data_IF_679693677585
#
_entry.id   IF_679693677585
#
_cell.length_a   1.000
_cell.length_b   1.000
_cell.length_c   1.000
_cell.angle_alpha   90.00
_cell.angle_beta   90.00
_cell.angle_gamma   90.00
#
_symmetry.space_group_name_H-M   'P 1'
#
loop_
_entity.id
_entity.type
_entity.pdbx_description
1 polymer ?
#
# COMPACT_ATOMS: atom_id res chain seq x y z
N UNK A 1 8.81 13.72 9.27
CA UNK A 1 6.72 12.61 8.87
C UNK A 1 6.24 13.91 7.46
N UNK A 2 5.85 14.76 8.04
CA UNK A 2 5.08 15.50 6.72
C UNK A 2 6.18 16.03 5.79
N UNK A 3 7.46 16.79 5.60
CA UNK A 3 8.33 16.68 4.69
C UNK A 3 8.58 15.48 4.11
N UNK A 4 9.10 14.43 4.65
CA UNK A 4 9.41 13.17 4.13
C UNK A 4 8.09 12.19 3.37
N UNK A 5 7.37 12.72 3.71
CA UNK A 5 5.62 12.09 3.17
C UNK A 5 5.80 12.88 1.59
N UNK A 6 6.10 13.79 1.56
CA UNK A 6 6.11 15.25 0.47
C UNK A 6 7.45 14.64 -0.21
N UNK A 7 8.76 14.57 0.08
CA UNK A 7 9.64 13.81 -0.25
C UNK A 7 9.40 12.46 -1.23
N UNK A 8 8.62 11.69 -0.39
CA UNK A 8 8.55 9.98 -1.02
C UNK A 8 6.98 9.71 -1.93
N UNK A 9 6.16 11.10 -2.11
CA UNK A 9 5.32 11.11 -2.55
C UNK A 9 5.89 11.46 -4.02
N UNK A 10 6.52 12.63 -3.67
CA UNK A 10 7.46 13.14 -4.92
C UNK A 10 8.34 12.34 -5.92
N UNK A 11 8.93 11.47 -5.09
CA UNK A 11 9.85 10.51 -5.67
C UNK A 11 8.94 9.59 -6.37
N UNK A 12 7.80 9.08 -5.58
CA UNK A 12 7.27 7.88 -6.60
C UNK A 12 6.37 8.90 -8.19
N UNK A 13 5.89 9.81 -8.05
CA UNK A 13 5.47 10.58 -9.04
C UNK A 13 6.69 10.89 -10.15
N UNK A 14 7.83 11.09 -9.76
CA UNK A 14 8.85 11.22 -10.56
C UNK A 14 9.17 9.63 -11.48
N UNK A 15 9.31 9.00 -10.49
CA UNK A 15 9.24 7.45 -11.33
C UNK A 15 8.17 7.34 -12.15
N UNK A 16 6.98 7.44 -11.77
CA UNK A 16 6.04 7.37 -12.68
C UNK A 16 6.42 8.06 -14.19
N UNK A 17 6.56 9.14 -14.42
CA UNK A 17 7.14 10.70 -15.06
C UNK A 17 7.84 9.30 -15.75
N UNK A 18 9.15 9.48 -15.27
CA UNK A 18 10.64 8.69 -15.79
C UNK A 18 10.24 7.31 -16.90
N UNK A 19 9.26 6.45 -16.33
CA UNK A 19 8.64 5.64 -16.79
C UNK A 19 7.64 5.55 -17.92
N UNK A 20 6.98 6.80 -17.92
CA UNK A 20 6.13 6.99 -18.95
C UNK A 20 7.28 7.43 -19.78
N UNK A 21 8.01 8.39 -19.53
CA UNK A 21 9.31 8.77 -20.61
C UNK A 21 9.98 7.91 -21.47
N UNK A 22 10.14 6.42 -20.72
CA UNK A 22 10.93 5.85 -21.35
C UNK A 22 10.47 5.28 -22.51
N UNK A 23 8.93 5.24 -23.05
CA UNK A 23 7.77 4.27 -23.46
C UNK A 23 8.16 5.15 -25.26
N UNK A 24 8.51 6.48 -25.17
CA UNK A 24 8.43 6.69 -26.50
C UNK A 24 8.91 8.48 -26.58
N UNK A 25 9.57 8.91 -27.78
CA UNK A 25 9.47 10.62 -28.18
C UNK A 25 8.52 11.09 -27.63
N UNK A 26 6.91 11.06 -27.83
CA UNK A 26 5.90 11.45 -27.68
C UNK A 26 5.57 11.26 -26.15
N UNK A 27 5.55 11.71 -24.98
CA UNK A 27 5.83 11.61 -23.92
C UNK A 27 3.90 11.13 -23.27
N UNK A 28 4.11 10.10 -22.53
CA UNK A 28 2.95 9.94 -22.51
C UNK A 28 2.38 10.76 -20.84
N UNK A 29 1.38 11.97 -20.78
CA UNK A 29 1.51 12.52 -20.03
C UNK A 29 0.59 12.16 -18.74
N UNK A 30 1.37 12.41 -17.46
CA UNK A 30 0.50 11.69 -16.08
C UNK A 30 -1.09 13.05 -16.41
N UNK A 31 -1.64 12.58 -16.09
CA UNK A 31 -3.09 13.68 -16.19
C UNK A 31 -2.84 14.38 -14.80
N UNK A 32 -4.09 14.47 -14.14
CA UNK A 32 -4.31 15.46 -12.89
C UNK A 32 -3.00 15.00 -11.44
N UNK A 33 -1.94 15.40 -11.94
CA UNK A 33 -1.00 15.47 -11.11
C UNK A 33 -0.50 15.34 -9.70
N UNK A 34 -1.11 16.95 -10.05
CA UNK A 34 -2.13 17.66 -8.27
C UNK A 34 -2.98 16.70 -7.40
N UNK A 35 -3.98 16.44 -8.20
CA UNK A 35 -5.06 15.89 -7.50
C UNK A 35 -4.42 14.51 -7.07
N UNK A 36 -3.70 13.73 -7.67
CA UNK A 36 -2.75 12.19 -7.38
C UNK A 36 -2.06 12.39 -6.19
N UNK A 37 -0.84 13.93 -6.24
CA UNK A 37 -0.32 14.09 -5.13
C UNK A 37 -1.13 14.65 -3.93
N UNK A 38 -1.54 15.10 -4.00
CA UNK A 38 -2.76 15.73 -2.74
C UNK A 38 -3.59 14.48 -2.47
N UNK A 39 -4.17 13.72 -2.70
CA UNK A 39 -4.54 12.30 -2.65
C UNK A 39 -3.57 11.44 -1.53
N UNK A 40 -2.65 11.20 -2.03
CA UNK A 40 -1.17 10.69 -1.86
C UNK A 40 -0.71 10.66 -0.12
N UNK A 41 -0.41 12.23 -0.52
CA UNK A 41 -0.02 13.25 0.86
C UNK A 41 -1.46 13.30 1.94
N UNK A 42 -3.01 12.90 1.57
CA UNK A 42 -3.92 13.27 2.40
C UNK A 42 -3.91 11.42 3.04
N UNK A 43 -3.55 10.77 2.45
CA UNK A 43 -3.37 8.70 2.64
C UNK A 43 -2.11 9.15 3.68
N UNK A 44 -0.77 9.67 3.68
CA UNK A 44 -0.02 9.32 4.46
C UNK A 44 -0.08 10.11 5.90
N UNK A 45 -0.96 11.25 5.53
CA UNK A 45 -1.45 12.05 6.42
C UNK A 45 -2.07 11.10 7.60
N UNK A 46 -3.40 10.63 7.14
CA UNK A 46 -4.23 10.18 8.22
C UNK A 46 -3.29 8.77 8.50
N UNK A 47 -2.50 7.98 7.77
CA UNK A 47 -1.34 7.18 8.46
C UNK A 47 -0.58 7.46 9.37
N UNK A 48 0.12 8.92 9.31
CA UNK A 48 0.69 9.57 9.96
C UNK A 48 -0.24 9.57 11.71
N UNK A 49 -1.73 10.16 11.41
CA UNK A 49 -1.97 10.20 13.05
C UNK A 49 -2.71 8.55 13.19
N UNK A 50 -2.56 7.60 12.78
CA UNK A 50 -3.07 6.41 13.30
C UNK A 50 -1.54 6.07 14.11
N UNK A 51 -0.64 6.17 13.23
CA UNK A 51 0.99 5.54 14.18
C UNK A 51 1.17 6.70 15.24
N UNK A 52 0.38 7.48 15.59
CA UNK A 52 0.71 8.25 16.70
C UNK A 52 -0.08 7.77 17.98
N UNK A 53 -1.51 7.78 17.14
CA UNK A 53 -2.51 6.84 18.15
C UNK A 53 -2.25 5.58 18.18
N UNK A 54 -1.58 4.34 17.28
CA UNK A 54 -1.45 3.08 17.90
C UNK A 54 0.01 3.23 18.61
N UNK A 55 0.98 4.42 19.05
CA UNK A 55 2.43 4.47 19.63
C UNK A 55 1.71 5.02 21.06
N UNK A 56 0.29 5.68 21.41
CA UNK A 56 -0.32 5.90 22.53
C UNK A 56 -0.83 4.53 22.93
N UNK A 57 -1.49 3.55 22.09
CA UNK A 57 -2.04 2.75 22.54
C UNK A 57 -0.56 1.73 23.61
N UNK A 58 0.52 1.51 22.17
CA UNK A 58 1.44 0.72 23.00
C UNK A 58 2.11 1.29 24.16
N UNK A 59 1.76 2.70 24.62
CA UNK A 59 2.30 3.48 26.00
C UNK A 59 1.38 2.48 26.87
N UNK A 60 0.60 2.85 26.69
CA UNK A 60 -0.60 2.37 27.55
C UNK A 60 -0.97 0.62 27.72
N UNK A 61 -0.76 0.13 26.45
CA UNK A 61 -0.48 -1.54 27.09
C UNK A 61 0.65 -2.00 27.71
N UNK A 62 2.04 -1.44 27.64
CA UNK A 62 2.90 -1.48 28.23
C UNK A 62 2.54 -1.25 30.04
N UNK A 63 1.89 -0.09 30.36
CA UNK A 63 1.22 0.26 31.80
C UNK A 63 0.37 -1.08 31.71
N UNK A 64 -0.51 -1.13 31.28
CA UNK A 64 -1.42 -2.46 31.48
C UNK A 64 -0.97 -3.47 32.06
N UNK A 65 0.21 -3.93 30.93
CA UNK A 65 0.84 -5.21 31.46
C UNK A 65 1.83 -5.70 32.52
N UNK A 66 2.03 -4.27 32.70
CA UNK A 66 3.31 -4.04 34.41
C UNK A 66 2.09 -3.92 35.27
N UNK A 67 0.99 -3.27 35.05
CA UNK A 67 -0.32 -3.77 36.51
C UNK A 67 -0.79 -5.25 36.31
N UNK A 68 -0.90 -6.00 34.79
CA UNK A 68 -1.15 -7.05 35.42
C UNK A 68 0.11 -8.28 35.88
N UNK A 69 1.38 -7.95 35.60
CA UNK A 69 2.53 -8.40 36.10
C UNK A 69 2.31 -8.01 38.03
N UNK A 70 2.22 -7.10 38.51
CA UNK A 70 2.10 -7.11 39.44
C UNK A 70 1.16 -7.15 40.57
N UNK A 71 -0.09 -7.41 39.71
CA UNK A 71 -1.75 -8.42 39.91
C UNK A 71 -0.63 -10.19 40.76
N UNK A 72 -0.59 -10.46 39.71
CA UNK A 72 -0.13 -11.91 39.12
C UNK A 72 0.97 -11.94 40.08
N UNK A 73 1.87 -11.22 40.73
CA UNK A 73 3.36 -11.96 41.62
C UNK A 73 2.77 -11.40 43.47
N UNK A 74 1.19 -10.46 43.56
CA UNK A 74 1.14 -10.44 44.53
C UNK A 74 -0.39 -11.47 44.91
N UNK A 75 -0.54 -12.33 43.45
CA UNK A 75 -1.72 -13.55 43.62
C UNK A 75 -0.70 -14.40 44.17
N UNK A 76 0.46 -14.73 43.68
CA UNK A 76 1.41 -15.88 43.87
C UNK A 76 1.53 -15.33 45.62
N UNK A 77 2.22 -14.17 46.18
CA UNK A 77 2.59 -13.87 46.91
C UNK A 77 1.29 -14.80 48.05
N UNK A 78 -0.14 -13.85 47.62
CA UNK A 78 -1.21 -14.11 48.50
C UNK A 78 -1.47 -15.78 48.68
N UNK A 79 -1.09 -16.68 47.47
CA UNK A 79 -1.65 -18.15 47.63
C UNK A 79 -0.32 -18.52 48.81
N UNK A 80 1.11 -18.32 48.49
CA UNK A 80 2.11 -18.12 49.55
C UNK A 80 1.94 -18.43 50.77
N UNK A 81 1.31 -17.26 51.30
CA UNK A 81 0.63 -17.00 52.57
C UNK A 81 -0.27 -18.13 53.06
N UNK A 82 -1.16 -18.52 52.24
CA UNK A 82 -2.40 -19.22 52.92
C UNK A 82 -1.98 -20.95 52.55
N UNK A 83 -0.92 -20.67 52.05
CA UNK A 83 -0.33 -22.27 51.80
C UNK A 83 0.91 -22.45 53.35
N UNK A 84 1.52 -20.82 53.46
CA UNK A 84 2.30 -21.04 55.05
C UNK A 84 0.91 -21.25 55.89
N UNK A 85 0.04 -20.44 56.13
CA UNK A 85 -1.32 -20.74 57.54
C UNK A 85 -1.24 -21.55 57.27
N UNK A 86 -1.58 -22.51 56.22
CA UNK A 86 -1.82 -23.97 56.34
C UNK A 86 -1.42 -24.61 56.97
N UNK A 87 -0.38 -24.64 56.74
CA UNK A 87 1.08 -25.19 57.23
C UNK A 87 1.37 -24.92 59.18
N UNK A 88 0.90 -23.82 59.42
CA UNK A 88 1.23 -23.66 61.47
C UNK A 88 -0.16 -24.07 61.76
N UNK A 89 -1.44 -24.21 60.85
CA UNK A 89 -2.73 -24.77 61.70
C UNK A 89 -2.81 -26.37 61.67
N UNK A 90 -1.47 -26.89 60.67
CA UNK A 90 -1.62 -28.56 60.53
C UNK A 90 -0.19 -28.36 61.86
N UNK A 91 0.64 -27.66 62.01
CA UNK A 91 1.86 -28.16 63.12
C UNK A 91 1.37 -27.72 64.69
N UNK A 92 0.25 -27.19 64.87
CA UNK A 92 -0.22 -26.49 66.07
C UNK A 92 0.22 -24.95 66.28
N UNK A 93 0.91 -24.59 65.20
CA UNK A 93 1.40 -23.31 65.71
C UNK A 93 0.84 -22.06 65.58
N UNK A 94 0.99 -20.89 65.80
CA UNK A 94 0.30 -19.82 65.82
C UNK A 94 0.41 -19.02 64.06
N UNK A 95 -0.94 -18.75 63.69
CA UNK A 95 -0.85 -18.60 62.21
C UNK A 95 -0.73 -17.08 62.27
N UNK A 96 0.28 -16.48 61.54
CA UNK A 96 0.11 -14.89 61.44
C UNK A 96 -0.89 -13.89 60.98
N UNK A 97 -1.02 -13.16 61.23
CA UNK A 97 -2.28 -12.16 61.04
C UNK A 97 -2.59 -12.42 59.74
N UNK A 98 -0.95 -12.25 58.51
CA UNK A 98 -0.93 -12.06 57.23
C UNK A 98 -1.92 -13.29 56.82
N UNK A 99 -1.59 -14.62 57.17
CA UNK A 99 -1.98 -15.86 56.56
C UNK A 99 -3.38 -15.96 56.64
N UNK A 100 -3.90 -15.22 57.70
CA UNK A 100 -5.40 -15.51 58.03
C UNK A 100 -5.85 -14.43 56.92
N UNK A 101 -5.91 -13.11 56.74
CA UNK A 101 -5.96 -12.07 55.71
C UNK A 101 -6.04 -13.12 54.55
N UNK A 102 -5.00 -13.80 53.79
CA UNK A 102 -5.23 -14.15 52.64
C UNK A 102 -6.15 -14.41 51.48
N UNK A 103 -6.43 -15.86 52.47
CA UNK A 103 -7.70 -16.11 51.83
C UNK A 103 -9.09 -15.06 51.57
N UNK A 104 -8.95 -14.14 52.28
CA UNK A 104 -9.68 -13.19 52.39
C UNK A 104 -10.17 -11.64 51.00
N UNK A 105 -8.53 -11.68 51.15
CA UNK A 105 -8.06 -10.61 49.53
C UNK A 105 -7.96 -11.27 48.53
N UNK A 106 -7.59 -12.69 48.43
CA UNK A 106 -7.26 -13.60 47.01
C UNK A 106 -8.69 -13.25 46.11
N UNK A 107 -9.85 -13.39 46.29
CA UNK A 107 -11.05 -13.29 45.13
C UNK A 107 -10.66 -11.77 44.70
N UNK A 108 -10.75 -10.49 45.73
CA UNK A 108 -10.63 -9.28 45.13
C UNK A 108 -9.23 -9.10 44.22
N UNK A 109 -7.97 -9.46 44.44
CA UNK A 109 -6.88 -9.61 43.50
C UNK A 109 -6.87 -10.26 42.18
N UNK A 110 -7.71 -11.45 42.38
CA UNK A 110 -8.15 -12.19 41.55
C UNK A 110 -9.08 -11.75 40.01
N UNK A 111 -10.27 -11.19 40.86
CA UNK A 111 -10.91 -10.30 40.08
C UNK A 111 -10.50 -8.84 39.35
N UNK A 112 -9.58 -8.07 39.73
CA UNK A 112 -8.68 -7.14 39.40
C UNK A 112 -7.69 -7.83 38.38
N UNK A 113 -7.20 -8.54 38.27
CA UNK A 113 -6.34 -9.54 37.19
C UNK A 113 -7.24 -9.37 36.02
N UNK A 114 -8.36 -10.32 36.39
CA UNK A 114 -9.23 -10.25 34.77
C UNK A 114 -9.43 -9.05 34.41
N UNK A 115 -9.97 -7.97 35.22
CA UNK A 115 -10.26 -7.02 35.04
C UNK A 115 -9.58 -6.32 34.17
N UNK A 116 -7.88 -6.01 34.30
CA UNK A 116 -6.54 -5.98 34.18
C UNK A 116 -6.45 -6.21 32.61
N UNK A 117 -6.59 -8.15 32.52
CA UNK A 117 -6.60 -8.40 31.66
C UNK A 117 -7.46 -8.17 29.90
N UNK A 118 -8.42 -8.11 30.86
CA UNK A 118 -9.57 -7.48 29.84
C UNK A 118 -9.48 -6.18 29.28
N UNK A 119 -9.18 -5.37 30.12
CA UNK A 119 -8.47 -3.94 29.47
C UNK A 119 -7.74 -4.17 27.99
N UNK A 120 -6.22 -4.59 28.83
CA UNK A 120 -5.40 -4.61 28.13
C UNK A 120 -5.77 -5.82 26.59
N UNK A 121 -6.50 -6.76 26.45
CA UNK A 121 -7.33 -7.35 25.45
C UNK A 121 -7.74 -6.45 24.62
N UNK A 122 -8.73 -5.58 25.16
CA UNK A 122 -9.27 -4.54 24.55
C UNK A 122 -8.13 -3.60 23.42
N UNK A 123 -7.43 -3.26 24.51
CA UNK A 123 -6.01 -1.85 23.86
C UNK A 123 -5.52 -2.90 23.26
N UNK A 124 -5.20 -3.90 22.82
CA UNK A 124 -4.53 -5.28 21.74
C UNK A 124 -5.11 -5.08 20.82
N UNK A 125 -6.64 -5.20 21.07
CA UNK A 125 -7.17 -5.02 19.67
C UNK A 125 -7.45 -3.79 19.06
N UNK A 126 -7.62 -2.95 20.00
CA UNK A 126 -8.03 -1.56 19.40
C UNK A 126 -6.13 -1.26 17.92
N UNK A 127 -5.52 -1.54 18.85
CA UNK A 127 -4.37 -1.40 17.87
C UNK A 127 -3.89 -2.31 17.31
N UNK A 128 -4.00 -3.62 17.12
CA UNK A 128 -4.58 -4.47 15.62
C UNK A 128 -5.27 -3.61 14.53
N UNK A 129 -6.25 -3.41 14.97
CA UNK A 129 -7.08 -2.27 13.71
C UNK A 129 -6.56 -1.30 13.42
N UNK A 130 -5.70 -0.45 14.71
CA UNK A 130 -4.88 0.40 13.82
C UNK A 130 -4.31 0.80 13.05
N UNK A 131 -3.53 -0.65 13.45
CA UNK A 131 -2.47 -1.29 12.29
C UNK A 131 -2.50 -1.73 11.09
N UNK A 132 -3.56 -2.16 11.05
CA UNK A 132 -4.35 -2.45 10.05
C UNK A 132 -4.95 -1.31 8.68
N UNK A 133 -5.54 -0.41 9.61
CA UNK A 133 -5.86 1.01 8.81
C UNK A 133 -4.92 1.55 8.25
N UNK A 134 -3.24 1.59 9.06
CA UNK A 134 -2.15 1.89 8.66
C UNK A 134 -1.40 1.24 6.98
N UNK A 135 -2.13 -0.07 7.31
CA UNK A 135 -1.34 -1.14 6.29
C UNK A 135 -2.52 -0.66 4.59
N UNK A 136 -3.73 -0.51 5.24
CA UNK A 136 -4.71 -0.43 4.23
C UNK A 136 -4.20 1.47 3.62
N UNK A 137 -4.29 2.40 4.18
CA UNK A 137 -3.82 3.51 3.70
C UNK A 137 -2.71 3.51 3.28
N UNK A 138 -1.40 3.18 3.15
CA UNK A 138 0.15 2.72 2.47
C UNK A 138 -0.12 1.85 1.84
N UNK A 139 -0.99 0.96 0.90
CA UNK A 139 -1.29 -0.13 0.11
C UNK A 139 -2.38 0.68 -0.47
N UNK A 140 -3.05 1.87 -0.46
CA UNK A 140 -4.02 2.87 -1.30
C UNK A 140 -2.96 4.08 -1.60
N UNK A 141 -2.13 3.65 -1.12
CA UNK A 141 -0.63 4.75 -1.87
C UNK A 141 -0.49 4.50 -2.81
N UNK A 142 0.12 3.18 -2.87
CA UNK A 142 0.73 2.67 -3.85
C UNK A 142 -0.45 2.17 -5.08
N UNK A 143 -1.39 1.62 -4.49
CA UNK A 143 -2.55 1.66 -5.42
C UNK A 143 -2.90 2.14 -6.39
N UNK A 144 -3.14 3.96 -5.68
CA UNK A 144 -3.09 5.14 -6.52
C UNK A 144 -2.08 5.65 -7.40
N UNK A 145 -1.04 5.04 -6.87
CA UNK A 145 0.37 5.40 -8.28
C UNK A 145 0.38 4.74 -9.17
N UNK A 146 0.09 3.32 -9.22
CA UNK A 146 0.04 2.25 -10.50
C UNK A 146 -1.37 2.54 -11.23
N UNK A 147 -2.31 2.41 -10.47
CA UNK A 147 -3.63 3.24 -11.05
C UNK A 147 -3.70 4.57 -12.13
N UNK A 148 -2.55 5.50 -11.58
CA UNK A 148 -2.11 6.80 -12.42
C UNK A 148 -1.29 6.25 -13.54
N UNK A 149 -0.42 5.49 -13.16
CA UNK A 149 0.60 4.96 -14.38
C UNK A 149 -0.47 4.39 -15.69
N UNK A 150 -0.87 3.32 -15.12
CA UNK A 150 -1.86 2.20 -16.22
C UNK A 150 -2.41 2.93 -16.98
N UNK A 151 -3.23 4.02 -16.13
CA UNK A 151 -4.12 5.16 -17.36
C UNK A 151 -3.31 5.95 -17.93
N UNK A 152 -2.62 6.70 -17.61
CA UNK A 152 -1.63 7.35 -18.39
C UNK A 152 -0.98 6.67 -19.78
N UNK A 153 -0.83 5.36 -19.46
CA UNK A 153 -0.15 4.23 -20.26
C UNK A 153 -1.54 3.63 -21.38
N UNK A 154 -2.25 3.75 -21.03
CA UNK A 154 -3.61 3.42 -22.00
C UNK A 154 -4.07 4.15 -22.56
N UNK A 155 -4.12 5.55 -22.27
CA UNK A 155 -4.87 6.63 -22.81
C UNK A 155 -3.77 7.09 -24.18
N UNK A 156 -2.58 6.94 -23.71
CA UNK A 156 -1.14 6.90 -24.71
C UNK A 156 -1.36 5.50 -25.97
N UNK A 157 -1.06 4.12 -25.38
CA UNK A 157 -1.51 3.49 -26.34
C UNK A 157 -2.70 3.85 -27.72
N UNK A 158 -4.44 4.36 -26.55
CA UNK A 158 -5.57 4.72 -27.12
C UNK A 158 -4.73 5.94 -28.40
N UNK A 159 -4.34 6.51 -27.93
CA UNK A 159 -3.70 7.87 -29.35
C UNK A 159 -2.81 7.29 -30.04
N UNK A 160 -1.63 5.93 -29.79
CA UNK A 160 -0.59 6.26 -30.48
C UNK A 160 -1.99 4.78 -31.82
N UNK A 161 -2.64 4.19 -31.56
CA UNK A 161 -3.69 3.06 -31.50
C UNK A 161 -4.51 3.90 -33.02
N UNK A 162 -5.23 4.94 -32.28
CA UNK A 162 -5.92 6.44 -33.29
C UNK A 162 -5.22 6.77 -34.45
N UNK A 163 -3.92 7.26 -34.03
CA UNK A 163 -2.46 7.96 -35.06
C UNK A 163 -2.18 6.88 -36.10
N UNK A 164 -2.29 5.92 -35.72
CA UNK A 164 -1.82 4.71 -36.85
C UNK A 164 -3.17 4.41 -37.53
N UNK A 165 -4.10 4.32 -37.29
CA UNK A 165 -5.03 4.09 -37.79
C UNK A 165 -5.63 5.30 -38.70
N UNK A 166 -5.29 6.76 -38.66
CA UNK A 166 -5.52 7.82 -39.13
C UNK A 166 -4.81 7.30 -40.75
N UNK A 167 -3.54 7.19 -39.95
CA UNK A 167 -2.18 7.13 -41.21
C UNK A 167 -2.63 6.03 -42.30
N UNK A 168 -3.33 5.08 -41.67
CA UNK A 168 -3.77 4.18 -42.56
C UNK A 168 -4.43 4.71 -43.66
N UNK A 169 -5.50 4.83 -42.89
CA UNK A 169 -6.75 5.68 -43.36
C UNK A 169 -6.25 6.56 -44.83
N UNK A 170 -5.22 7.36 -44.30
CA UNK A 170 -4.86 8.22 -45.43
C UNK A 170 -3.67 7.80 -46.46
N UNK A 171 -3.03 6.53 -46.17
CA UNK A 171 -2.60 5.74 -46.91
C UNK A 171 -3.65 5.00 -47.76
N UNK A 172 -4.88 5.35 -47.65
CA UNK A 172 -6.01 4.41 -48.63
C UNK A 172 -6.24 2.96 -48.37
N UNK A 173 -5.65 2.57 -47.17
CA UNK A 173 -5.90 0.84 -46.50
C UNK A 173 -7.52 0.86 -46.28
N UNK A 174 -8.42 0.17 -46.45
CA UNK A 174 -9.61 -0.33 -45.98
C UNK A 174 -9.25 -1.49 -44.83
N UNK A 175 -9.67 -0.83 -43.98
CA UNK A 175 -9.56 -1.20 -42.34
C UNK A 175 -10.49 -2.17 -41.99
N UNK A 176 -10.77 -3.26 -42.49
CA UNK A 176 -12.25 -4.28 -41.92
C UNK A 176 -12.21 -4.69 -40.79
N UNK A 177 -13.10 -4.91 -39.51
CA UNK A 177 -13.42 -4.98 -38.26
C UNK A 177 -12.62 -6.08 -37.53
N UNK A 178 -12.14 -7.19 -38.33
CA UNK A 178 -11.53 -8.25 -37.38
C UNK A 178 -10.52 -8.87 -38.69
N UNK A 179 -9.68 -8.05 -38.67
CA UNK A 179 -7.76 -7.90 -38.82
C UNK A 179 -7.15 -6.74 -39.68
N UNK A 180 -6.53 -6.04 -39.18
CA UNK A 180 -6.03 -5.14 -40.25
C UNK A 180 -5.10 -5.81 -41.57
N UNK A 181 -5.97 -5.62 -41.91
CA UNK A 181 -5.44 -6.13 -43.70
C UNK A 181 -4.97 -5.23 -44.50
N UNK A 182 -3.70 -4.14 -44.55
CA UNK A 182 -3.47 -3.07 -45.20
C UNK A 182 -3.72 -3.67 -46.69
N UNK A 183 -4.98 -3.76 -47.29
CA UNK A 183 -4.42 -3.46 -48.69
C UNK A 183 -4.04 -2.30 -49.92
N UNK A 184 -3.02 -2.18 -49.85
CA UNK A 184 -2.44 -1.07 -50.71
C UNK A 184 -3.88 -0.41 -52.18
N UNK A 185 -4.14 0.48 -51.91
CA UNK A 185 -4.75 0.83 -53.31
C UNK A 185 -4.21 0.23 -54.89
N UNK A 186 -5.01 -0.29 -55.65
CA UNK A 186 -4.35 -0.52 -56.88
C UNK A 186 -3.43 0.48 -57.85
N UNK A 187 -4.30 1.81 -57.41
CA UNK A 187 -3.60 3.04 -57.51
C UNK A 187 -2.13 3.61 -57.23
N UNK A 188 -2.14 3.10 -55.72
CA UNK A 188 -1.02 3.61 -55.13
C UNK A 188 0.39 2.16 -55.20
N UNK A 189 -0.44 1.11 -55.17
CA UNK A 189 0.87 0.14 -56.38
C UNK A 189 1.14 0.73 -57.75
N UNK A 190 0.46 1.18 -58.49
CA UNK A 190 0.57 1.63 -59.82
C UNK A 190 1.73 2.63 -59.97
N UNK A 191 1.35 3.46 -58.96
CA UNK A 191 2.38 4.43 -58.58
C UNK A 191 3.79 4.41 -57.97
N UNK A 192 3.79 3.57 -57.04
CA UNK A 192 4.69 3.20 -57.09
C UNK A 192 5.94 2.03 -57.92
N UNK A 193 5.03 1.72 -59.10
CA UNK A 193 5.31 0.33 -60.15
C UNK A 193 6.22 1.79 -60.89
N UNK A 194 5.06 2.76 -61.59
CA UNK A 194 5.59 3.99 -61.92
C UNK A 194 6.48 4.73 -61.88
N UNK A 195 7.21 4.69 -59.93
CA UNK A 195 8.45 5.40 -59.49
C UNK A 195 9.34 5.14 -60.11
N UNK A 196 9.10 3.11 -60.23
CA UNK A 196 10.42 2.18 -60.36
C UNK A 196 10.93 2.31 -61.21
N UNK A 197 9.76 2.37 -62.26
CA UNK A 197 10.30 2.42 -63.92
C UNK A 197 10.79 3.43 -64.46
N UNK A 198 10.28 4.76 -63.74
CA UNK A 198 11.01 5.83 -64.06
C UNK A 198 12.49 6.17 -63.71
N UNK A 199 12.64 5.07 -62.11
CA UNK A 199 14.10 5.06 -62.09
C UNK A 199 14.85 4.82 -62.68
N UNK A 200 14.42 3.26 -63.27
CA UNK A 200 14.91 2.30 -64.07
C UNK A 200 15.36 3.22 -65.69
N UNK A 201 14.52 3.85 -66.24
CA UNK A 201 14.65 4.79 -67.04
C UNK A 201 15.62 6.01 -67.23
N UNK A 202 15.94 6.67 -66.11
CA UNK A 202 16.65 7.24 -65.75
C UNK A 202 18.24 6.94 -65.54
N UNK A 203 18.26 5.43 -64.78
CA UNK A 203 19.67 4.76 -65.25
C UNK A 203 19.77 4.53 -66.49
N UNK A 204 18.89 4.08 -67.22
CA UNK A 204 19.25 3.80 -68.59
C UNK A 204 19.66 4.82 -69.60
N UNK A 205 19.42 6.03 -69.32
CA UNK A 205 19.81 7.36 -69.97
C UNK A 205 21.09 7.63 -69.34
N UNK A 206 21.70 6.96 -68.30
CA UNK A 206 23.11 7.34 -67.76
C UNK A 206 24.40 6.72 -68.84
N UNK A 207 24.11 5.45 -69.53
CA UNK A 207 24.60 4.54 -69.95
C UNK A 207 25.05 4.49 -71.49
N UNK A 208 24.28 5.83 -72.08
CA UNK A 208 24.85 6.06 -73.50
C UNK A 208 25.79 7.08 -73.57
N UNK A 209 27.23 6.29 -73.64
CA UNK A 209 28.37 6.38 -74.50
C UNK A 209 28.67 7.19 -75.83
#
# INVERSE_FOLDING_TARGET
>A
MREENEKHVDRVLNQISVRLESLTASTPKLGDASTLRANMLRLLSEAGELEITAAGLHLRLDTENELIRSLEYQLANLNQLIEEGKACLRSGEPVRAECGMAPALLPEVQNELVAAQQVAAATRSELSACQHQIDLCNANVSRAAEEAYLSAHLSYVSTLLRESMDLAAMAGAKVNNYAAVVQLDRRLMLLLQNQGMVAALKNHQGDRR
#
